data_IF_098791667113
#
_entry.id   IF_098791667113
#
_cell.length_a   1.000
_cell.length_b   1.000
_cell.length_c   1.000
_cell.angle_alpha   90.00
_cell.angle_beta   90.00
_cell.angle_gamma   90.00
#
_symmetry.space_group_name_H-M   'P 1'
#
loop_
_entity.id
_entity.type
_entity.pdbx_description
1 polymer ?
#
# COMPACT_ATOMS: atom_id res chain seq x y z
N UNK A 1 19.54 76.36 -45.26
CA UNK A 1 19.53 74.94 -45.01
C UNK A 1 20.14 74.88 -43.64
N UNK A 2 19.69 74.19 -43.13
CA UNK A 2 20.89 74.54 -41.56
C UNK A 2 20.97 72.47 -41.24
N UNK A 3 22.50 72.44 -41.00
CA UNK A 3 22.85 71.69 -40.45
C UNK A 3 22.91 71.67 -39.15
N UNK A 4 22.35 71.00 -38.35
CA UNK A 4 22.04 70.39 -36.75
C UNK A 4 23.23 69.71 -36.34
N UNK A 5 24.22 70.17 -35.38
CA UNK A 5 25.02 68.75 -35.08
C UNK A 5 24.87 68.62 -33.97
N UNK A 6 24.93 67.45 -33.34
CA UNK A 6 24.36 66.88 -32.40
C UNK A 6 25.49 66.65 -31.29
N UNK A 7 26.48 67.14 -30.23
CA UNK A 7 27.48 67.05 -29.66
C UNK A 7 26.91 65.58 -28.47
N UNK A 8 28.30 65.09 -28.45
CA UNK A 8 28.29 63.66 -27.82
C UNK A 8 28.62 63.71 -26.53
N UNK A 9 28.18 64.02 -25.43
CA UNK A 9 28.89 64.29 -24.32
C UNK A 9 28.67 62.63 -23.60
N UNK A 10 29.86 62.45 -23.39
CA UNK A 10 30.57 60.91 -22.68
C UNK A 10 30.26 61.28 -21.65
N UNK A 11 29.54 60.30 -20.50
CA UNK A 11 29.26 60.19 -19.31
C UNK A 11 29.98 58.78 -18.96
N UNK A 12 31.08 58.76 -18.00
CA UNK A 12 31.77 57.65 -17.96
C UNK A 12 31.30 57.21 -16.81
N UNK A 13 30.57 56.52 -16.94
CA UNK A 13 29.54 55.59 -15.31
C UNK A 13 31.03 54.38 -14.80
N UNK A 14 31.44 54.79 -13.57
CA UNK A 14 31.83 54.22 -13.04
C UNK A 14 31.44 52.91 -12.54
N UNK A 15 31.65 51.37 -13.11
CA UNK A 15 30.85 50.27 -12.35
C UNK A 15 31.94 50.17 -11.12
N UNK A 16 30.72 50.05 -9.76
CA UNK A 16 31.38 49.27 -8.55
C UNK A 16 30.32 47.99 -8.88
N UNK A 17 31.39 47.42 -8.78
CA UNK A 17 31.40 45.97 -8.46
C UNK A 17 31.16 45.76 -7.18
N UNK A 18 29.35 45.50 -6.44
CA UNK A 18 28.96 45.24 -5.27
C UNK A 18 29.11 43.33 -5.85
N UNK A 19 29.53 42.82 -5.65
CA UNK A 19 29.37 41.21 -5.15
C UNK A 19 28.58 40.90 -4.60
N UNK A 20 27.14 41.38 -4.58
CA UNK A 20 25.87 40.79 -4.10
C UNK A 20 25.82 39.28 -4.79
N UNK A 21 25.94 38.81 -3.64
CA UNK A 21 25.78 36.93 -4.07
C UNK A 21 24.08 36.73 -3.61
N UNK A 22 23.32 36.97 -4.74
CA UNK A 22 22.19 36.83 -4.62
C UNK A 22 21.86 35.11 -4.31
N UNK A 23 21.74 35.02 -3.48
CA UNK A 23 20.60 33.81 -2.70
C UNK A 23 19.60 33.51 -3.71
N UNK A 24 19.72 33.26 -4.88
CA UNK A 24 18.54 32.56 -5.43
C UNK A 24 17.37 32.18 -4.52
N UNK A 25 16.50 32.64 -3.88
CA UNK A 25 15.39 31.70 -2.68
C UNK A 25 14.98 30.42 -3.71
N UNK A 26 15.57 29.32 -3.65
CA UNK A 26 14.99 28.49 -3.83
C UNK A 26 13.51 28.36 -3.63
N UNK A 27 12.70 28.50 -4.77
CA UNK A 27 11.16 28.50 -4.06
C UNK A 27 10.70 26.79 -3.81
N UNK A 28 10.23 27.23 -2.63
CA UNK A 28 9.33 26.13 -1.60
C UNK A 28 8.36 24.94 -2.69
N UNK A 29 9.35 23.79 -3.39
CA UNK A 29 9.18 23.08 -3.81
C UNK A 29 9.02 22.02 -2.38
N UNK A 30 7.58 22.07 -2.20
CA UNK A 30 7.31 21.25 -1.37
C UNK A 30 8.12 20.00 -1.02
N UNK A 31 8.06 19.77 -0.13
CA UNK A 31 9.15 18.37 0.92
C UNK A 31 8.24 17.21 0.47
N UNK A 32 9.46 16.20 -0.72
CA UNK A 32 8.20 14.82 -1.40
C UNK A 32 7.53 14.57 -0.39
N UNK A 33 6.64 13.59 -0.86
CA UNK A 33 6.11 12.37 0.41
C UNK A 33 6.77 11.62 -0.03
N UNK A 34 6.59 10.23 0.90
CA UNK A 34 6.84 9.04 0.68
C UNK A 34 6.89 8.27 -0.70
N UNK A 35 5.25 8.40 -0.97
CA UNK A 35 4.60 7.97 -2.46
C UNK A 35 5.11 8.54 -3.51
N UNK A 36 5.42 9.67 -3.60
CA UNK A 36 6.15 10.25 -4.61
C UNK A 36 8.00 10.01 -5.16
N UNK A 37 8.43 10.00 -3.58
CA UNK A 37 10.12 9.38 -3.47
C UNK A 37 10.21 7.87 -3.66
N UNK A 38 8.99 7.08 -3.26
CA UNK A 38 9.30 5.88 -3.05
C UNK A 38 7.94 5.04 -2.99
N UNK A 39 7.44 4.91 -4.12
CA UNK A 39 5.86 4.64 -4.91
C UNK A 39 5.81 2.79 -4.07
N UNK A 40 6.65 2.10 -4.62
CA UNK A 40 6.55 0.69 -3.87
C UNK A 40 6.87 0.46 -2.47
N UNK A 41 7.12 1.63 -1.50
CA UNK A 41 7.62 1.36 -0.17
C UNK A 41 6.27 1.17 0.64
N UNK A 42 5.46 2.52 0.32
CA UNK A 42 4.44 3.19 0.51
C UNK A 42 3.09 2.76 0.02
N UNK A 43 2.58 1.82 1.42
CA UNK A 43 1.05 1.01 0.55
C UNK A 43 0.01 1.86 1.32
N UNK A 44 0.38 2.07 2.77
CA UNK A 44 -1.15 2.57 3.40
C UNK A 44 -0.99 4.35 3.81
N UNK A 45 -0.93 4.15 5.21
CA UNK A 45 -1.22 5.74 5.62
C UNK A 45 -0.01 7.11 5.67
N UNK A 46 1.19 5.87 5.58
CA UNK A 46 2.24 7.10 5.16
C UNK A 46 2.55 6.72 3.82
N UNK A 47 1.87 6.87 2.75
CA UNK A 47 2.23 7.08 1.12
C UNK A 47 2.16 8.71 1.12
N UNK A 48 1.19 9.68 2.09
CA UNK A 48 1.21 10.78 1.61
C UNK A 48 2.14 11.64 2.58
N UNK A 49 2.47 10.67 3.43
CA UNK A 49 3.46 11.22 4.66
C UNK A 49 4.89 12.41 4.18
N UNK A 50 5.60 13.58 4.82
CA UNK A 50 6.53 14.40 4.18
C UNK A 50 7.35 13.82 4.66
N UNK A 51 8.44 13.20 3.63
CA UNK A 51 10.09 13.18 4.04
C UNK A 51 10.66 15.18 4.56
N UNK A 52 10.60 14.62 5.82
CA UNK A 52 12.10 15.93 7.24
C UNK A 52 13.22 15.15 7.30
N UNK A 53 13.79 16.13 7.55
CA UNK A 53 14.98 15.41 8.38
C UNK A 53 14.89 15.78 9.75
N UNK A 54 14.94 14.94 10.43
CA UNK A 54 14.88 14.76 11.92
C UNK A 54 15.84 13.87 12.89
N UNK A 55 16.20 13.85 14.33
CA UNK A 55 17.31 13.41 14.82
C UNK A 55 16.77 11.94 14.32
N UNK A 56 18.02 11.20 15.14
CA UNK A 56 18.21 9.44 14.45
C UNK A 56 17.43 9.07 15.15
N UNK A 57 16.99 9.47 16.01
CA UNK A 57 16.12 8.46 17.26
C UNK A 57 14.30 8.63 16.87
N UNK A 58 13.84 9.97 16.45
CA UNK A 58 13.08 9.75 15.73
C UNK A 58 12.78 9.54 14.04
N UNK A 59 11.72 8.91 14.11
CA UNK A 59 11.03 8.24 12.90
C UNK A 59 9.91 9.02 12.32
N UNK A 60 9.16 9.31 12.85
CA UNK A 60 8.00 10.02 12.85
C UNK A 60 7.00 11.22 13.48
N UNK A 61 6.56 12.01 12.86
CA UNK A 61 6.21 12.77 14.18
C UNK A 61 4.94 13.04 13.28
N UNK A 62 3.27 13.36 13.74
CA UNK A 62 2.38 13.84 13.80
C UNK A 62 1.56 14.80 14.93
N UNK A 63 0.36 15.46 14.94
CA UNK A 63 -0.20 16.22 15.90
C UNK A 63 -0.28 15.22 17.21
N UNK A 64 0.41 15.60 18.22
CA UNK A 64 0.10 14.14 19.50
C UNK A 64 1.16 13.16 19.21
N UNK A 65 1.45 12.49 18.14
CA UNK A 65 2.30 11.50 18.07
C UNK A 65 3.84 11.83 17.40
N UNK A 66 4.44 10.66 18.28
CA UNK A 66 5.87 10.72 18.20
C UNK A 66 6.12 8.97 17.89
N UNK A 67 7.17 8.76 16.96
CA UNK A 67 7.09 7.32 16.96
C UNK A 67 9.16 7.46 16.86
N UNK A 68 9.40 6.66 18.07
CA UNK A 68 10.45 6.57 17.75
C UNK A 68 11.56 5.19 17.42
N UNK A 69 13.07 5.47 17.13
CA UNK A 69 13.79 3.99 16.24
C UNK A 69 13.29 3.21 17.36
N UNK A 70 13.35 3.45 18.44
CA UNK A 70 13.43 2.32 19.63
C UNK A 70 12.38 1.53 19.88
N UNK A 71 10.88 2.08 19.61
CA UNK A 71 9.61 1.11 19.32
C UNK A 71 9.58 0.43 18.29
N UNK A 72 10.30 0.34 16.74
CA UNK A 72 10.37 -0.48 15.99
C UNK A 72 11.17 -1.58 16.31
N UNK A 73 12.35 -1.00 17.11
CA UNK A 73 13.66 -2.03 16.99
C UNK A 73 12.86 -3.19 18.59
N UNK A 74 12.17 -3.01 19.47
CA UNK A 74 11.42 -3.42 20.48
C UNK A 74 10.45 -4.32 19.61
N UNK A 75 9.24 -3.86 18.50
CA UNK A 75 8.70 -4.32 17.66
C UNK A 75 9.35 -5.57 17.42
N UNK A 76 10.43 -5.32 16.57
CA UNK A 76 11.38 -6.37 15.64
C UNK A 76 11.83 -7.72 16.97
N UNK A 77 12.28 -7.37 18.07
CA UNK A 77 12.95 -8.24 19.35
C UNK A 77 11.56 -8.98 19.54
N UNK A 78 10.46 -8.18 19.76
CA UNK A 78 9.06 -9.22 20.56
C UNK A 78 8.37 -10.40 19.58
N UNK A 79 8.78 -10.01 18.08
CA UNK A 79 8.18 -10.47 17.49
C UNK A 79 8.44 -12.28 17.28
N UNK A 80 7.71 -13.06 16.79
CA UNK A 80 7.84 -14.52 16.52
C UNK A 80 9.23 -15.04 15.81
N UNK A 81 10.08 -15.82 15.76
CA UNK A 81 11.46 -16.12 15.16
C UNK A 81 11.47 -16.60 13.73
N UNK A 82 10.07 -16.96 13.63
CA UNK A 82 9.84 -17.29 11.89
C UNK A 82 9.49 -16.06 11.28
N UNK A 83 8.97 -14.92 11.34
CA UNK A 83 8.61 -13.46 10.74
C UNK A 83 10.19 -12.59 11.29
N UNK A 84 11.33 -12.55 11.57
CA UNK A 84 11.80 -11.38 12.44
C UNK A 84 12.73 -11.10 11.32
N UNK A 85 13.40 -12.07 10.61
CA UNK A 85 14.59 -12.18 9.66
C UNK A 85 13.20 -10.96 8.40
N UNK A 86 12.32 -11.14 8.13
CA UNK A 86 11.42 -10.78 7.02
C UNK A 86 10.81 -9.16 7.59
N UNK A 87 10.83 -9.04 9.31
CA UNK A 87 10.53 -7.78 9.44
C UNK A 87 11.29 -6.97 9.42
N UNK A 88 12.77 -7.67 9.71
CA UNK A 88 13.65 -6.94 9.68
C UNK A 88 14.22 -6.18 8.25
N UNK A 89 13.56 -7.01 7.22
CA UNK A 89 13.73 -6.44 5.91
C UNK A 89 12.67 -5.47 5.58
N UNK A 90 11.63 -5.16 6.49
CA UNK A 90 10.22 -4.61 5.80
C UNK A 90 10.10 -3.66 7.49
N UNK A 91 11.39 -3.16 7.74
CA UNK A 91 10.61 -2.19 9.38
C UNK A 91 9.93 -0.83 8.85
N UNK A 92 9.86 -0.54 7.24
CA UNK A 92 9.02 0.53 7.04
C UNK A 92 7.50 -0.06 7.13
N UNK A 93 7.45 -1.23 6.66
CA UNK A 93 6.14 -1.51 6.94
C UNK A 93 5.66 -1.37 8.70
N UNK A 94 6.74 -1.71 9.36
CA UNK A 94 6.44 -1.88 10.64
C UNK A 94 6.04 -0.89 11.19
N UNK A 95 7.04 0.26 10.87
CA UNK A 95 6.22 1.49 11.30
C UNK A 95 4.93 1.94 10.82
N UNK A 96 4.48 1.79 9.54
CA UNK A 96 3.49 2.08 9.18
C UNK A 96 2.26 1.39 9.87
N UNK A 97 2.62 0.09 10.08
CA UNK A 97 1.60 -0.21 11.52
C UNK A 97 1.63 0.07 12.89
N UNK A 98 2.75 0.69 13.32
CA UNK A 98 2.72 1.36 14.44
C UNK A 98 1.90 2.35 14.34
N UNK A 99 1.79 3.35 13.01
CA UNK A 99 1.31 4.31 12.90
C UNK A 99 -0.27 4.39 13.08
N UNK A 100 -0.98 3.06 12.13
CA UNK A 100 -2.16 3.16 12.01
C UNK A 100 -2.83 2.68 13.66
N UNK A 101 -1.71 1.57 14.38
CA UNK A 101 -2.46 1.42 16.02
C UNK A 101 -2.08 2.39 16.89
N UNK A 102 -1.28 3.62 16.68
CA UNK A 102 -1.40 4.97 17.48
C UNK A 102 -2.66 5.58 17.30
N UNK A 103 -2.79 5.54 15.90
CA UNK A 103 -3.98 6.80 15.33
C UNK A 103 -5.15 6.08 15.56
N UNK A 104 -5.43 4.96 15.57
CA UNK A 104 -6.64 3.84 15.91
C UNK A 104 -6.86 3.61 17.12
N UNK A 105 -6.20 3.97 18.12
CA UNK A 105 -6.06 4.19 19.96
C UNK A 105 -6.39 5.54 20.12
N UNK A 106 -5.72 6.49 19.88
CA UNK A 106 -6.26 8.06 19.85
C UNK A 106 -7.52 8.16 19.48
N UNK A 107 -8.34 7.37 18.22
CA UNK A 107 -9.65 7.66 17.98
C UNK A 107 -10.47 6.95 18.74
N UNK A 108 -9.82 6.14 19.22
CA UNK A 108 -10.64 5.21 19.77
C UNK A 108 -11.04 5.59 21.61
N UNK A 109 -9.87 6.33 21.75
CA UNK A 109 -10.01 7.31 23.41
C UNK A 109 -10.61 8.56 22.82
N UNK A 110 -10.98 8.91 22.16
CA UNK A 110 -11.61 10.23 21.79
C UNK A 110 -13.14 10.19 21.84
N UNK A 111 -13.50 8.94 21.82
CA UNK A 111 -15.01 8.28 21.30
C UNK A 111 -15.33 7.89 22.48
N UNK A 112 -14.95 8.56 23.84
CA UNK A 112 -15.35 8.46 25.36
C UNK A 112 -15.86 6.75 25.65
N UNK A 113 -15.27 6.02 25.28
CA UNK A 113 -15.39 4.27 25.42
C UNK A 113 -14.37 4.28 26.59
N UNK A 114 -15.41 3.31 27.78
CA UNK A 114 -14.40 2.81 28.81
C UNK A 114 -13.12 1.51 28.02
N UNK A 115 -11.95 1.97 28.21
CA UNK A 115 -11.08 1.06 27.85
C UNK A 115 -10.35 0.61 28.81
N UNK A 116 -10.91 0.66 30.66
CA UNK A 116 -10.14 -0.01 31.78
C UNK A 116 -10.03 -1.41 31.40
N UNK A 117 -9.00 -1.91 31.56
CA UNK A 117 -8.24 -3.71 31.69
C UNK A 117 -8.48 -4.27 30.75
N UNK A 118 -8.80 -3.20 29.24
CA UNK A 118 -8.59 -3.92 27.85
C UNK A 118 -7.07 -3.64 27.60
N UNK A 119 -6.64 -5.04 26.48
CA UNK A 119 -5.28 -4.46 25.93
C UNK A 119 -5.33 -3.45 24.72
N UNK A 120 -4.18 -2.99 24.06
CA UNK A 120 -4.81 -1.92 23.26
C UNK A 120 -5.22 -2.34 21.90
N UNK A 121 -4.98 -4.10 22.07
CA UNK A 121 -6.00 -5.42 20.53
C UNK A 121 -7.26 -5.04 20.92
N UNK A 122 -7.56 -5.09 22.11
CA UNK A 122 -8.94 -4.82 22.48
C UNK A 122 -9.85 -3.48 22.13
N UNK A 123 -9.11 -2.33 22.77
CA UNK A 123 -9.63 -1.21 22.45
C UNK A 123 -9.59 -1.08 20.90
N UNK A 124 -8.85 -1.36 20.00
CA UNK A 124 -9.10 -1.32 18.54
C UNK A 124 -10.19 -2.40 17.86
N UNK A 125 -10.04 -3.50 18.43
CA UNK A 125 -11.44 -3.92 17.58
C UNK A 125 -13.05 -3.82 18.13
N UNK A 126 -12.53 -3.38 19.68
CA UNK A 126 -14.31 -2.59 20.03
C UNK A 126 -14.20 -1.37 19.34
N UNK A 127 -13.04 -0.89 19.20
CA UNK A 127 -13.71 0.96 18.38
C UNK A 127 -13.72 0.64 16.94
N UNK A 128 -13.70 -0.78 15.96
CA UNK A 128 -13.41 -0.70 14.91
C UNK A 128 -14.99 -1.57 14.74
N UNK A 129 -15.79 -2.85 15.46
CA UNK A 129 -16.74 -3.41 15.67
C UNK A 129 -17.88 -2.15 16.01
N UNK A 130 -17.36 -0.93 16.79
CA UNK A 130 -18.39 -0.14 17.20
C UNK A 130 -18.84 0.70 15.88
N UNK A 131 -17.77 1.39 15.02
CA UNK A 131 -17.85 1.74 13.81
C UNK A 131 -18.34 1.27 12.59
N UNK A 132 -18.42 -0.14 12.31
CA UNK A 132 -18.79 -1.09 11.37
C UNK A 132 -19.80 -1.91 11.47
N UNK A 133 -20.30 -1.57 12.88
CA UNK A 133 -21.47 -2.21 13.40
C UNK A 133 -22.59 -2.43 12.41
N UNK A 134 -23.32 -1.45 11.79
CA UNK A 134 -24.25 -1.48 10.96
C UNK A 134 -24.03 -1.34 9.58
N UNK A 135 -23.14 -2.27 9.45
CA UNK A 135 -23.14 -2.71 7.65
C UNK A 135 -24.09 -3.76 7.65
N UNK A 136 -25.45 -3.86 6.66
CA UNK A 136 -26.09 -4.62 6.34
C UNK A 136 -26.01 -4.82 4.76
N UNK A 137 -26.18 -6.09 4.59
CA UNK A 137 -26.96 -6.34 3.03
C UNK A 137 -28.18 -6.74 2.77
N UNK A 138 -28.49 -5.54 1.65
CA UNK A 138 -30.26 -6.49 1.26
C UNK A 138 -30.53 -7.40 0.08
N UNK A 139 -31.77 -7.46 0.02
CA UNK A 139 -32.17 -9.27 -0.58
C UNK A 139 -31.31 -9.04 -2.19
N UNK A 140 -31.39 -7.96 -2.74
CA UNK A 140 -30.93 -7.93 -4.12
C UNK A 140 -30.05 -7.91 -4.27
N UNK A 141 -29.22 -7.77 -3.09
CA UNK A 141 -27.65 -7.48 -3.13
C UNK A 141 -27.04 -8.86 -2.79
N UNK A 142 -27.44 -9.46 -2.28
CA UNK A 142 -27.23 -11.06 -1.72
C UNK A 142 -28.26 -12.13 -3.07
N UNK A 143 -29.20 -11.64 -3.84
CA UNK A 143 -29.73 -11.99 -4.75
C UNK A 143 -28.38 -11.89 -6.15
N UNK A 144 -28.24 -10.99 -6.40
CA UNK A 144 -27.16 -10.14 -7.59
C UNK A 144 -25.74 -11.12 -6.82
N UNK A 145 -25.80 -11.26 -5.90
CA UNK A 145 -24.41 -12.02 -6.08
C UNK A 145 -24.84 -13.32 -5.88
N UNK A 146 -26.07 -14.51 -5.48
CA UNK A 146 -26.01 -15.19 -5.90
C UNK A 146 -26.16 -15.61 -7.74
N UNK A 147 -26.95 -14.76 -8.31
CA UNK A 147 -27.22 -14.83 -9.49
C UNK A 147 -25.80 -15.21 -9.96
N UNK A 148 -24.74 -14.28 -9.76
CA UNK A 148 -23.30 -13.95 -10.45
C UNK A 148 -22.31 -15.48 -10.21
N UNK A 149 -22.61 -16.25 -9.28
CA UNK A 149 -21.97 -17.26 -8.44
C UNK A 149 -22.81 -18.26 -8.38
N UNK A 150 -23.86 -19.05 -9.39
CA UNK A 150 -24.87 -20.04 -9.10
C UNK A 150 -23.73 -21.27 -9.13
N UNK A 151 -22.84 -21.45 -9.57
CA UNK A 151 -22.14 -22.83 -10.15
C UNK A 151 -21.36 -22.85 -8.43
N UNK A 152 -21.27 -21.80 -7.97
CA UNK A 152 -19.80 -21.88 -6.85
C UNK A 152 -21.12 -22.53 -5.67
N UNK A 153 -22.45 -22.06 -5.33
CA UNK A 153 -23.37 -22.59 -4.68
C UNK A 153 -24.23 -23.58 -4.63
N UNK A 154 -23.59 -24.84 -5.66
CA UNK A 154 -23.87 -25.94 -6.27
C UNK A 154 -25.29 -26.18 -6.59
N UNK A 155 -25.68 -25.37 -7.17
CA UNK A 155 -27.30 -25.60 -8.01
C UNK A 155 -28.04 -25.05 -6.66
N UNK A 156 -28.08 -25.07 -5.18
CA UNK A 156 -28.51 -24.87 -4.71
C UNK A 156 -29.86 -23.45 -4.98
N UNK A 157 -31.27 -23.83 -4.20
CA UNK A 157 -32.06 -22.55 -4.53
C UNK A 157 -31.73 -21.47 -4.04
N UNK A 158 -32.06 -19.73 -4.31
CA UNK A 158 -31.55 -18.57 -3.54
C UNK A 158 -31.92 -18.37 -2.44
N UNK A 159 -33.19 -19.28 -2.12
CA UNK A 159 -33.56 -19.13 0.09
C UNK A 159 -33.20 -19.96 0.40
N UNK A 160 -32.56 -21.02 0.38
CA UNK A 160 -31.88 -22.32 0.65
C UNK A 160 -30.21 -21.62 1.22
N UNK A 161 -30.06 -20.77 0.43
CA UNK A 161 -28.33 -19.99 0.52
C UNK A 161 -28.08 -18.52 1.36
N UNK A 162 -29.60 -18.00 0.81
CA UNK A 162 -29.70 -16.36 1.16
C UNK A 162 -29.47 -15.91 2.27
N UNK A 163 -29.22 -16.55 3.54
CA UNK A 163 -28.81 -15.86 5.19
C UNK A 163 -27.36 -16.24 4.97
N UNK A 164 -26.74 -17.61 4.51
CA UNK A 164 -25.34 -17.27 4.26
C UNK A 164 -24.39 -16.95 3.16
N UNK A 165 -25.08 -16.15 2.35
CA UNK A 165 -24.75 -15.65 0.91
C UNK A 165 -24.72 -13.91 1.71
N UNK A 166 -25.65 -13.69 2.57
CA UNK A 166 -25.61 -12.50 3.52
C UNK A 166 -24.46 -11.91 4.17
N UNK A 167 -24.27 -13.19 4.84
CA UNK A 167 -23.16 -13.28 5.51
C UNK A 167 -22.03 -13.04 5.33
N UNK A 168 -21.99 -13.75 4.30
CA UNK A 168 -20.51 -13.82 3.50
C UNK A 168 -19.84 -12.16 2.99
N UNK A 169 -21.18 -11.39 2.31
CA UNK A 169 -21.52 -10.20 1.53
C UNK A 169 -21.08 -9.12 2.75
N UNK A 170 -21.93 -9.21 3.94
CA UNK A 170 -21.44 -8.33 4.99
C UNK A 170 -20.37 -8.55 5.69
N UNK A 171 -19.62 -9.61 5.23
CA UNK A 171 -18.19 -9.62 5.75
C UNK A 171 -17.32 -9.32 5.24
N UNK A 172 -17.84 -9.62 3.64
CA UNK A 172 -16.58 -8.72 2.78
C UNK A 172 -16.86 -7.10 2.65
N UNK A 173 -18.18 -6.79 2.79
CA UNK A 173 -18.21 -4.95 3.11
C UNK A 173 -17.32 -4.68 3.89
N UNK A 174 -17.68 -5.30 4.99
CA UNK A 174 -17.36 -4.73 6.26
C UNK A 174 -15.63 -4.78 6.35
N UNK A 175 -15.14 -5.59 5.53
CA UNK A 175 -13.34 -5.67 5.71
C UNK A 175 -12.85 -4.74 4.10
N UNK A 176 -13.75 -4.29 3.64
CA UNK A 176 -13.37 -3.33 2.54
C UNK A 176 -13.95 -2.13 3.17
N UNK A 177 -14.41 -1.88 4.04
CA UNK A 177 -15.07 -0.87 4.69
C UNK A 177 -13.96 -0.42 5.64
N UNK A 178 -13.65 -1.05 6.37
CA UNK A 178 -12.43 -1.48 7.47
C UNK A 178 -11.63 -0.64 6.57
N UNK A 179 -11.17 -1.57 5.35
CA UNK A 179 -9.49 -1.21 4.67
C UNK A 179 -9.40 -0.15 3.97
N UNK A 180 -10.45 0.44 3.38
CA UNK A 180 -10.89 1.76 3.11
C UNK A 180 -10.90 2.96 3.88
N UNK A 181 -11.07 2.91 5.25
CA UNK A 181 -11.08 3.39 6.32
C UNK A 181 -9.61 3.64 7.04
N UNK A 182 -8.78 3.05 7.12
CA UNK A 182 -7.36 2.65 7.49
C UNK A 182 -6.57 3.04 6.46
N UNK A 183 -6.86 3.38 5.60
CA UNK A 183 -6.34 4.03 4.28
C UNK A 183 -6.77 5.62 4.52
N UNK A 184 -7.46 5.73 4.95
CA UNK A 184 -8.11 7.39 5.41
C UNK A 184 -7.58 7.62 6.35
N UNK A 185 -6.86 6.97 7.67
CA UNK A 185 -6.55 7.56 8.69
C UNK A 185 -5.48 8.28 8.08
N UNK A 186 -5.06 9.33 9.10
CA UNK A 186 -4.32 10.50 8.85
C UNK A 186 -4.57 11.23 7.43
N UNK A 187 -5.41 10.96 6.84
CA UNK A 187 -5.41 11.74 5.75
C UNK A 187 -5.73 13.55 5.89
N UNK A 188 -6.30 13.78 6.74
CA UNK A 188 -6.35 14.99 7.47
C UNK A 188 -5.50 15.59 8.55
N UNK A 189 -4.11 15.03 8.56
CA UNK A 189 -3.25 15.51 9.47
C UNK A 189 -1.80 15.43 8.69
N UNK A 190 -0.67 16.17 9.15
CA UNK A 190 0.22 16.13 8.60
C UNK A 190 0.80 15.75 9.44
N UNK A 191 1.53 14.39 8.67
CA UNK A 191 2.36 12.99 8.85
C UNK A 191 3.96 13.63 8.34
N UNK A 192 5.08 13.32 9.56
CA UNK A 192 5.95 13.66 9.09
C UNK A 192 7.33 12.42 9.29
N UNK A 193 8.03 11.99 7.95
CA UNK A 193 8.89 10.73 8.49
C UNK A 193 10.61 11.12 7.92
N UNK A 194 11.62 10.57 9.00
CA UNK A 194 12.70 10.59 8.62
C UNK A 194 13.10 10.20 7.29
N UNK A 195 12.96 11.37 6.63
CA UNK A 195 13.75 11.01 5.23
C UNK A 195 15.12 10.17 5.32
N UNK A 196 16.18 10.35 6.28
CA UNK A 196 17.29 9.38 6.04
C UNK A 196 17.21 7.90 6.64
N UNK A 197 16.11 8.15 7.45
CA UNK A 197 15.68 6.79 7.94
C UNK A 197 14.79 5.85 6.87
N UNK A 198 13.90 6.08 5.85
CA UNK A 198 13.07 5.80 4.86
C UNK A 198 13.82 5.01 3.51
N UNK A 199 15.04 6.73 3.47
CA UNK A 199 15.76 6.05 2.01
C UNK A 199 16.59 4.93 2.69
N UNK A 200 17.03 4.55 3.94
CA UNK A 200 17.75 3.18 4.09
C UNK A 200 16.71 2.00 4.51
N UNK A 201 15.65 2.34 4.94
CA UNK A 201 14.47 0.81 4.32
C UNK A 201 14.22 0.66 3.51
N UNK A 202 14.24 1.19 2.04
CA UNK A 202 13.92 1.32 0.66
C UNK A 202 14.86 0.09 0.36
N UNK A 203 15.94 0.02 0.17
CA UNK A 203 17.29 -1.08 -0.76
C UNK A 203 16.58 -2.49 -0.02
N UNK A 204 16.46 -3.15 1.74
CA UNK A 204 16.18 -4.21 2.07
C UNK A 204 14.79 -4.54 1.89
N UNK A 205 13.63 -3.53 1.66
CA UNK A 205 12.46 -3.88 1.93
C UNK A 205 12.12 -4.26 0.02
N UNK A 206 13.14 -3.73 -0.88
CA UNK A 206 12.36 -3.88 -2.22
C UNK A 206 13.28 -5.46 -2.51
N UNK A 207 14.27 -6.12 -1.75
CA UNK A 207 14.57 -7.20 -2.00
C UNK A 207 13.64 -8.46 -1.95
N UNK A 208 12.66 -8.98 -2.25
CA UNK A 208 11.76 -9.77 -2.58
C UNK A 208 11.82 -9.90 -4.00
N UNK A 209 11.19 -11.36 -3.93
CA UNK A 209 10.60 -11.55 -5.46
C UNK A 209 9.32 -10.99 -6.23
N UNK A 210 8.51 -10.14 -5.31
CA UNK A 210 7.92 -9.31 -6.03
C UNK A 210 8.27 -7.91 -6.47
N UNK A 211 8.73 -7.27 -5.67
CA UNK A 211 9.28 -5.95 -6.13
C UNK A 211 10.24 -6.18 -7.16
N UNK A 212 11.48 -7.35 -7.04
CA UNK A 212 12.34 -7.65 -8.41
C UNK A 212 11.46 -8.18 -9.23
N UNK A 213 10.50 -8.55 -9.61
CA UNK A 213 9.39 -8.81 -10.79
C UNK A 213 9.39 -7.64 -11.13
N UNK A 214 8.63 -6.89 -10.33
CA UNK A 214 8.48 -5.03 -11.05
C UNK A 214 9.25 -4.45 -11.01
N UNK A 215 10.34 -4.38 -11.37
CA UNK A 215 11.67 -3.94 -11.25
C UNK A 215 12.17 -4.00 -12.70
N UNK A 216 11.59 -5.19 -13.51
CA UNK A 216 12.34 -5.76 -14.23
C UNK A 216 12.41 -5.45 -15.97
N UNK A 217 11.12 -4.91 -15.76
CA UNK A 217 10.97 -4.11 -16.89
C UNK A 217 9.58 -4.74 -18.06
N UNK A 218 9.34 -6.38 -17.45
CA UNK A 218 8.31 -7.02 -17.62
C UNK A 218 6.92 -7.14 -16.87
N UNK A 219 5.74 -6.64 -17.73
CA UNK A 219 4.65 -6.71 -17.49
C UNK A 219 4.73 -8.23 -16.21
N UNK A 220 3.77 -8.21 -15.06
CA UNK A 220 3.89 -9.20 -14.17
C UNK A 220 2.71 -9.53 -13.72
N UNK A 221 2.65 -11.11 -13.78
CA UNK A 221 1.49 -11.72 -12.44
C UNK A 221 1.90 -12.26 -11.64
N UNK A 222 1.88 -11.93 -10.41
CA UNK A 222 1.68 -12.44 -8.78
C UNK A 222 0.62 -13.03 -8.33
N UNK A 223 1.20 -14.44 -8.15
CA UNK A 223 -0.45 -15.30 -7.38
C UNK A 223 0.17 -15.78 -6.19
N UNK A 224 -0.32 -14.83 -4.97
CA UNK A 224 -0.47 -14.84 -3.56
C UNK A 224 -1.06 -16.24 -3.26
N UNK A 225 -0.53 -17.32 -2.85
CA UNK A 225 -1.65 -19.20 -2.62
C UNK A 225 -0.62 -19.18 -1.27
N UNK A 226 -1.08 -20.46 -1.11
CA UNK A 226 -0.41 -21.78 -0.21
C UNK A 226 -1.09 -22.55 -0.28
N UNK A 227 0.13 -23.79 0.05
CA UNK A 227 -0.27 -25.23 -0.06
C UNK A 227 -1.53 -25.78 0.44
N UNK A 228 -2.39 -26.65 -0.08
CA UNK A 228 -3.76 -27.23 0.48
C UNK A 228 -4.73 -26.19 0.27
N UNK A 229 -4.88 -25.17 -0.27
CA UNK A 229 -5.82 -24.17 -0.84
C UNK A 229 -6.12 -24.64 -2.06
N UNK A 230 -7.53 -25.22 -2.18
CA UNK A 230 -7.82 -25.86 -3.29
C UNK A 230 -8.00 -25.21 -4.29
N UNK A 231 -8.31 -23.77 -4.36
CA UNK A 231 -8.40 -22.72 -5.44
C UNK A 231 -7.04 -22.68 -6.21
N UNK A 232 -6.11 -22.12 -5.06
CA UNK A 232 -5.01 -22.22 -5.29
C UNK A 232 -4.10 -23.48 -6.17
N UNK A 233 -4.49 -24.55 -5.83
CA UNK A 233 -3.84 -25.62 -6.26
C UNK A 233 -4.37 -25.66 -8.07
N UNK A 234 -5.69 -25.21 -7.85
CA UNK A 234 -6.49 -25.06 -9.49
C UNK A 234 -5.74 -24.12 -10.48
N UNK A 235 -4.96 -23.14 -9.50
CA UNK A 235 -4.02 -21.97 -10.19
C UNK A 235 -3.12 -22.58 -10.93
N UNK A 236 -1.88 -23.39 -10.25
CA UNK A 236 -0.89 -24.10 -10.68
C UNK A 236 -0.58 -24.25 -12.09
N UNK A 237 -1.28 -25.33 -11.96
CA UNK A 237 -1.26 -25.57 -13.94
C UNK A 237 -1.69 -24.50 -14.86
N UNK A 238 -2.40 -23.44 -14.20
CA UNK A 238 -2.30 -21.87 -15.08
C UNK A 238 -0.95 -21.04 -15.03
N UNK A 239 -0.41 -21.43 -14.04
CA UNK A 239 0.44 -20.32 -13.70
C UNK A 239 1.88 -20.94 -14.50
N UNK A 240 1.75 -22.47 -14.53
CA UNK A 240 2.95 -23.37 -15.09
C UNK A 240 2.92 -23.06 -17.03
N UNK A 241 1.49 -23.06 -17.38
CA UNK A 241 1.52 -23.28 -18.74
C UNK A 241 1.49 -21.62 -19.54
N UNK A 242 1.51 -20.38 -18.42
CA UNK A 242 1.85 -18.97 -18.78
C UNK A 242 3.65 -19.07 -18.89
N UNK A 243 3.93 -19.69 -17.74
CA UNK A 243 5.88 -19.68 -17.25
C UNK A 243 6.22 -20.05 -19.09
N UNK A 244 5.50 -21.04 -19.70
CA UNK A 244 5.78 -21.94 -20.77
C UNK A 244 5.41 -21.35 -22.44
N UNK A 245 4.64 -20.46 -21.81
CA UNK A 245 3.84 -19.93 -23.05
C UNK A 245 4.71 -18.26 -23.24
N UNK A 246 5.09 -17.61 -22.33
CA UNK A 246 5.58 -16.44 -22.59
C UNK A 246 6.77 -16.15 -21.48
N UNK A 247 8.15 -16.71 -21.50
CA UNK A 247 9.49 -17.12 -20.97
C UNK A 247 10.18 -15.22 -20.62
N UNK A 248 9.56 -14.87 -21.84
CA UNK A 248 10.91 -13.30 -22.20
C UNK A 248 9.56 -12.61 -21.76
N UNK A 249 8.61 -12.69 -22.33
CA UNK A 249 7.51 -11.15 -21.90
C UNK A 249 6.46 -11.61 -20.46
N UNK A 250 7.06 -11.88 -19.98
CA UNK A 250 6.03 -12.16 -18.78
C UNK A 250 6.48 -12.56 -17.48
N UNK A 251 6.48 -11.74 -16.60
CA UNK A 251 7.10 -12.62 -14.99
C UNK A 251 6.01 -13.05 -14.66
N UNK A 252 6.16 -14.43 -13.73
CA UNK A 252 4.84 -15.11 -13.21
C UNK A 252 5.17 -15.41 -11.92
N UNK A 253 5.02 -15.60 -11.28
CA UNK A 253 5.82 -15.08 -9.53
C UNK A 253 4.56 -15.83 -9.12
N UNK A 254 5.15 -16.83 -8.02
CA UNK A 254 4.60 -17.57 -6.71
C UNK A 254 4.45 -16.93 -5.09
N UNK A 255 3.93 -16.29 -4.62
CA UNK A 255 4.07 -16.23 -3.14
C UNK A 255 3.11 -16.97 -2.19
N UNK A 256 4.07 -17.97 -1.68
CA UNK A 256 3.48 -18.60 -0.55
C UNK A 256 3.27 -17.33 0.61
N UNK A 257 1.83 -17.41 1.21
CA UNK A 257 2.05 -16.32 2.05
C UNK A 257 1.97 -17.03 3.45
N UNK A 258 2.23 -18.58 3.47
CA UNK A 258 2.10 -18.71 4.95
C UNK A 258 3.93 -18.73 4.70
N UNK A 259 4.81 -18.72 4.24
CA UNK A 259 6.45 -18.74 4.24
C UNK A 259 6.62 -16.86 4.05
N UNK A 260 5.94 -16.26 3.83
CA UNK A 260 5.83 -14.97 3.48
C UNK A 260 5.10 -14.21 3.84
N UNK A 261 5.12 -14.21 5.17
CA UNK A 261 3.68 -13.65 5.83
C UNK A 261 3.51 -11.69 6.02
N UNK A 262 4.93 -11.11 6.45
CA UNK A 262 5.23 -9.89 5.95
C UNK A 262 4.58 -9.26 4.73
N UNK A 263 5.59 -9.68 3.97
CA UNK A 263 5.47 -9.81 2.22
C UNK A 263 3.90 -9.67 1.87
N UNK A 264 3.17 -10.91 2.36
CA UNK A 264 1.71 -10.93 1.75
C UNK A 264 1.06 -9.79 2.70
N UNK A 265 1.02 -9.45 3.67
CA UNK A 265 0.48 -8.33 4.61
C UNK A 265 0.63 -6.90 3.85
N UNK A 266 2.29 -6.81 3.56
CA UNK A 266 2.41 -5.48 2.83
C UNK A 266 1.56 -5.21 1.32
N UNK A 267 1.39 -6.41 0.54
CA UNK A 267 0.49 -6.71 -0.11
C UNK A 267 -0.73 -6.50 -0.08
N UNK A 268 -1.04 -6.36 0.87
CA UNK A 268 -2.59 -6.22 1.31
C UNK A 268 -3.37 -7.71 1.21
N UNK A 269 -2.60 -8.76 1.33
CA UNK A 269 -3.35 -10.04 1.12
C UNK A 269 -4.19 -10.04 2.37
N UNK A 270 -5.66 -10.80 2.54
CA UNK A 270 -6.36 -11.19 3.22
C UNK A 270 -7.30 -12.17 3.18
N UNK A 271 -6.94 -13.11 1.85
CA UNK A 271 -7.90 -14.11 1.74
C UNK A 271 -6.77 -14.68 0.42
N UNK A 272 -6.89 -16.06 -0.18
CA UNK A 272 -6.44 -16.69 -0.88
C UNK A 272 -7.16 -17.78 -2.02
N UNK A 273 -7.24 -17.86 -3.03
CA UNK A 273 -5.62 -16.90 -4.09
C UNK A 273 -5.71 -15.69 -4.56
N UNK A 274 -5.05 -14.63 -4.44
CA UNK A 274 -5.01 -13.41 -4.97
C UNK A 274 -3.75 -13.19 -6.49
N UNK A 275 -4.50 -12.82 -7.24
CA UNK A 275 -3.51 -12.22 -8.51
C UNK A 275 -3.34 -11.36 -8.48
N UNK A 276 -2.50 -10.74 -8.58
CA UNK A 276 -1.90 -9.19 -9.10
C UNK A 276 -1.37 -8.85 -10.42
N UNK A 277 -1.85 -7.99 -10.87
CA UNK A 277 -1.20 -7.94 -12.41
C UNK A 277 -0.53 -6.48 -12.46
N UNK A 278 0.68 -6.78 -12.51
CA UNK A 278 1.11 -5.11 -12.88
C UNK A 278 1.86 -5.34 -14.25
N UNK A 279 2.06 -3.79 -14.86
CA UNK A 279 2.59 -3.18 -16.00
C UNK A 279 3.94 -3.20 -16.24
N UNK A 280 4.98 -3.15 -17.11
CA UNK A 280 6.24 -3.07 -17.24
C UNK A 280 6.96 -1.89 -16.58
N UNK A 281 6.03 -0.52 -15.56
CA UNK A 281 6.90 0.34 -15.27
C UNK A 281 6.45 -0.62 -13.52
N UNK A 282 5.73 -2.04 -13.26
CA UNK A 282 5.72 -2.20 -11.98
C UNK A 282 4.30 -1.35 -11.11
N UNK A 283 3.96 -0.66 -12.07
CA UNK A 283 2.16 -0.07 -11.23
C UNK A 283 0.75 -1.26 -11.60
N UNK A 284 0.30 -1.53 -10.61
CA UNK A 284 -0.56 -2.14 -10.55
C UNK A 284 -1.98 -1.82 -11.12
N UNK A 285 -1.80 -2.27 -12.04
CA UNK A 285 -3.66 -2.52 -13.05
C UNK A 285 -5.04 -3.59 -13.06
N UNK A 286 -4.58 -4.57 -12.29
CA UNK A 286 -5.57 -5.17 -11.81
C UNK A 286 -5.37 -6.45 -10.41
N UNK A 287 -6.16 -6.40 -9.96
CA UNK A 287 -6.17 -7.67 -8.54
C UNK A 287 -7.70 -8.16 -8.89
N UNK A 288 -7.36 -9.71 -8.81
CA UNK A 288 -8.41 -10.52 -8.51
C UNK A 288 -8.56 -11.43 -7.24
N UNK A 289 -9.38 -11.90 -6.38
CA UNK A 289 -9.63 -12.49 -5.27
C UNK A 289 -10.17 -13.91 -5.79
N UNK A 290 -9.59 -15.24 -5.23
CA UNK A 290 -10.11 -16.17 -5.44
C UNK A 290 -9.33 -17.19 -6.85
N UNK A 291 -10.12 -18.37 -7.41
CA UNK A 291 -9.80 -18.55 -8.64
C UNK A 291 -10.01 -18.24 -9.76
N UNK A 292 -9.11 -17.58 -10.89
CA UNK A 292 -9.29 -16.97 -11.54
C UNK A 292 -9.50 -18.13 -12.86
N UNK A 293 -10.32 -18.19 -13.82
CA UNK A 293 -9.65 -19.24 -15.10
C UNK A 293 -9.08 -18.73 -16.32
N UNK A 294 -8.30 -19.31 -16.85
CA UNK A 294 -7.23 -19.19 -17.87
C UNK A 294 -7.55 -18.07 -18.48
N UNK A 295 -9.08 -18.10 -19.32
CA UNK A 295 -9.38 -17.48 -20.59
C UNK A 295 -9.31 -15.87 -19.68
N UNK A 296 -10.01 -15.78 -18.20
CA UNK A 296 -10.03 -14.39 -18.05
C UNK A 296 -8.23 -13.58 -17.46
N UNK A 297 -7.29 -14.41 -17.05
CA UNK A 297 -6.16 -14.40 -17.16
C UNK A 297 -5.63 -13.95 -18.01
N UNK A 298 -5.87 -14.50 -19.46
CA UNK A 298 -5.48 -14.60 -20.92
C UNK A 298 -5.51 -12.97 -20.94
N UNK A 299 -7.47 -12.17 -20.62
CA UNK A 299 -7.51 -11.55 -21.13
C UNK A 299 -6.73 -10.23 -20.44
N UNK A 300 -6.55 -10.21 -19.51
CA UNK A 300 -5.76 -9.42 -18.67
C UNK A 300 -4.61 -9.15 -19.07
N UNK A 301 -3.93 -9.91 -19.40
CA UNK A 301 -2.48 -10.13 -19.84
C UNK A 301 -3.03 -9.27 -21.21
N UNK A 302 -3.59 -9.98 -22.26
CA UNK A 302 -3.72 -8.79 -23.57
C UNK A 302 -3.40 -7.46 -23.35
N UNK A 303 -4.51 -6.61 -22.17
CA UNK A 303 -4.09 -5.50 -21.53
C UNK A 303 -2.76 -5.04 -21.35
N UNK A 304 -2.14 -5.81 -21.09
CA UNK A 304 -0.60 -5.23 -21.00
C UNK A 304 0.43 -5.50 -21.63
N UNK A 305 -0.32 -6.12 -22.99
CA UNK A 305 0.28 -6.36 -24.26
C UNK A 305 1.19 -7.97 -24.45
N UNK A 306 0.97 -8.89 -23.41
CA UNK A 306 1.16 -10.31 -23.40
C UNK A 306 0.49 -10.93 -24.51
N UNK A 307 0.56 -11.56 -25.57
CA UNK A 307 -0.44 -12.04 -26.22
C UNK A 307 0.00 -13.61 -26.90
#
# INVERSE_FOLDING_TARGET
MAKQDWMVVGITCMVIALSGASRVCAGEQGQPTVGQAYPALASGVLKKAVLVEMDPGTLLTSEGLEIKASRITEAVEAADPGVKEELEKNRFFLLEQETVKALLLEEAASSGADQQGLSEREVIQAHLDRKFRDIQVSDEEAKAFYDANKETVGGLAFEQVKEPVKEVLARQKRQGSVASYLQGLGRNREIRVNRDWVQAQHAPAMDNLVDRARRSGKPTMVEFGAEGCVPCDMMQPILDRLRKKYPDELNVVFVHVGENRILGARYGIRSIPVQVFYDENGDELFRHVGFYAEPEVLKQLAKLGVE
#
